data_IF_377369357292
#
_entry.id   IF_377369357292
#
_cell.length_a   1.000
_cell.length_b   1.000
_cell.length_c   1.000
_cell.angle_alpha   90.00
_cell.angle_beta   90.00
_cell.angle_gamma   90.00
#
_symmetry.space_group_name_H-M   'P 1'
#
loop_
_entity.id
_entity.type
_entity.pdbx_description
1 polymer ?
#
# COMPACT_ATOMS: atom_id res chain seq x y z
N UNK A 1 -5.55 16.63 -19.18
CA UNK A 1 -4.75 16.27 -20.67
C UNK A 1 -5.18 14.61 -21.17
N UNK A 2 -4.82 14.69 -22.39
CA UNK A 2 -5.34 13.60 -22.99
C UNK A 2 -4.20 12.94 -23.44
N UNK A 3 -3.43 11.58 -24.03
CA UNK A 3 -2.67 11.17 -24.58
C UNK A 3 -3.20 9.85 -25.43
N UNK A 4 -2.22 9.46 -26.42
CA UNK A 4 -2.60 7.74 -27.21
C UNK A 4 -1.36 7.30 -27.12
N UNK A 5 -0.86 6.32 -26.27
CA UNK A 5 0.34 5.28 -26.58
C UNK A 5 0.05 4.10 -27.40
N UNK A 6 0.89 3.94 -28.38
CA UNK A 6 0.86 2.75 -29.31
C UNK A 6 2.13 1.69 -28.98
N UNK A 7 1.64 0.32 -29.06
CA UNK A 7 2.65 -0.44 -28.46
C UNK A 7 2.71 -1.51 -29.98
N UNK A 8 4.14 -1.39 -30.66
CA UNK A 8 4.04 -2.26 -31.71
C UNK A 8 5.17 -3.17 -31.66
N UNK A 9 5.31 -4.46 -32.42
CA UNK A 9 6.32 -5.01 -32.78
C UNK A 9 6.07 -5.76 -34.17
N UNK A 10 7.66 -5.78 -34.82
CA UNK A 10 7.73 -5.74 -36.03
C UNK A 10 6.91 -4.88 -36.88
N UNK A 11 6.62 -3.80 -36.21
CA UNK A 11 6.08 -3.01 -37.28
C UNK A 11 4.73 -3.43 -37.53
N UNK A 12 4.07 -3.74 -36.74
CA UNK A 12 2.54 -4.23 -36.03
C UNK A 12 2.11 -3.79 -35.02
N UNK A 13 0.94 -2.96 -34.99
CA UNK A 13 0.50 -2.55 -33.82
C UNK A 13 -0.28 -3.94 -33.10
N UNK A 14 0.14 -3.79 -31.85
CA UNK A 14 -0.40 -4.81 -31.12
C UNK A 14 -1.26 -4.75 -29.53
N UNK A 15 -0.97 -3.40 -29.59
CA UNK A 15 -1.74 -2.41 -28.59
C UNK A 15 -2.00 -1.31 -28.34
N UNK A 16 -2.78 -0.61 -28.19
CA UNK A 16 -3.07 0.81 -28.55
C UNK A 16 -3.89 1.90 -27.26
N UNK A 17 -3.56 2.33 -26.08
CA UNK A 17 -4.59 2.92 -25.05
C UNK A 17 -4.70 4.62 -25.22
N UNK A 18 -6.00 4.99 -25.73
CA UNK A 18 -6.08 6.18 -25.25
C UNK A 18 -6.62 6.69 -23.84
N UNK A 19 -5.86 7.32 -23.05
CA UNK A 19 -6.29 8.00 -21.96
C UNK A 19 -6.56 9.13 -21.83
N UNK A 20 -7.32 9.46 -20.59
CA UNK A 20 -7.59 10.95 -20.08
C UNK A 20 -7.33 10.95 -18.94
N UNK A 21 -6.87 12.56 -18.31
CA UNK A 21 -6.38 12.57 -17.15
C UNK A 21 -7.55 12.45 -15.94
N UNK A 22 -8.35 12.20 -16.03
CA UNK A 22 -9.60 11.70 -15.34
C UNK A 22 -9.75 10.37 -14.62
N UNK A 23 -8.68 9.63 -15.71
CA UNK A 23 -8.23 7.94 -15.53
C UNK A 23 -7.74 7.87 -14.03
N UNK A 24 -6.81 9.40 -13.31
CA UNK A 24 -5.94 9.22 -12.58
C UNK A 24 -7.08 9.20 -10.78
N UNK A 25 -6.64 8.66 -9.92
CA UNK A 25 -7.18 8.55 -8.99
C UNK A 25 -7.94 10.12 -8.04
N UNK A 26 -9.19 10.22 -7.94
CA UNK A 26 -9.93 11.56 -8.05
C UNK A 26 -9.06 12.42 -6.59
N UNK A 27 -8.85 11.01 -5.47
CA UNK A 27 -8.38 11.98 -4.01
C UNK A 27 -6.78 12.08 -4.42
N UNK A 28 -5.89 12.03 -5.23
CA UNK A 28 -4.44 12.75 -5.16
C UNK A 28 -4.95 13.81 -5.60
N UNK A 29 -3.98 14.84 -4.51
CA UNK A 29 -3.91 16.52 -4.25
C UNK A 29 -3.44 16.81 -5.67
N UNK A 30 -2.18 15.83 -6.57
CA UNK A 30 -1.94 16.38 -7.54
C UNK A 30 -0.72 14.80 -8.14
N UNK A 31 -1.67 14.84 -9.31
CA UNK A 31 -1.93 13.61 -10.61
C UNK A 31 0.14 13.68 -11.57
N UNK A 32 0.88 15.27 -10.99
CA UNK A 32 2.10 14.74 -11.28
C UNK A 32 3.05 14.07 -10.99
N UNK A 33 3.64 12.98 -12.35
CA UNK A 33 4.67 12.10 -11.73
C UNK A 33 4.18 10.73 -10.90
N UNK A 34 2.55 10.67 -11.13
CA UNK A 34 1.74 9.19 -10.76
C UNK A 34 1.82 8.50 -12.43
N UNK A 35 2.33 7.46 -12.22
CA UNK A 35 1.77 6.11 -13.44
C UNK A 35 0.16 5.92 -13.17
N UNK A 36 -0.21 5.91 -14.52
CA UNK A 36 -1.59 5.28 -15.14
C UNK A 36 -1.12 3.52 -15.16
N UNK A 37 -1.14 2.72 -14.16
CA UNK A 37 -1.27 1.52 -14.00
C UNK A 37 -2.20 0.77 -14.66
N UNK A 38 -2.03 -0.94 -15.55
CA UNK A 38 -2.89 -1.54 -15.80
C UNK A 38 -3.30 -2.77 -14.94
N UNK A 39 -4.63 -2.50 -14.10
CA UNK A 39 -4.79 -3.47 -13.49
C UNK A 39 -5.02 -5.11 -13.53
N UNK A 40 -5.59 -5.32 -14.97
CA UNK A 40 -5.41 -6.61 -15.74
C UNK A 40 -4.59 -6.98 -17.09
N UNK A 41 -3.80 -7.52 -17.26
CA UNK A 41 -2.91 -7.79 -18.90
C UNK A 41 -4.39 -8.29 -19.74
N UNK A 42 -5.40 -8.67 -19.78
CA UNK A 42 -5.96 -9.46 -20.12
C UNK A 42 -7.58 -8.98 -20.36
N UNK A 43 -7.55 -7.63 -19.69
CA UNK A 43 -8.64 -6.43 -20.27
C UNK A 43 -8.40 -5.26 -20.89
N UNK A 44 -9.35 -4.83 -21.55
CA UNK A 44 -9.05 -4.29 -23.37
C UNK A 44 -8.04 -3.02 -22.51
N UNK A 45 -7.60 -2.58 -23.36
CA UNK A 45 -6.23 -1.37 -22.77
C UNK A 45 -7.24 -0.39 -23.19
N UNK A 46 -8.05 -0.04 -23.41
CA UNK A 46 -9.19 1.25 -23.76
C UNK A 46 -10.02 1.52 -22.63
N UNK A 47 -9.87 0.56 -21.59
CA UNK A 47 -10.93 0.82 -20.66
C UNK A 47 -10.65 0.89 -19.18
N UNK A 48 -11.35 2.17 -19.08
CA UNK A 48 -11.02 3.50 -18.15
C UNK A 48 -10.76 2.22 -16.80
N UNK A 49 -11.52 1.34 -16.59
CA UNK A 49 -11.75 0.61 -15.12
C UNK A 49 -10.40 -0.23 -14.85
N UNK A 50 -10.03 -0.67 -16.16
CA UNK A 50 -8.67 -1.65 -16.39
C UNK A 50 -7.23 -0.65 -16.43
N UNK A 51 -7.47 0.34 -15.43
CA UNK A 51 -6.61 1.90 -15.22
C UNK A 51 -6.67 1.91 -14.01
N UNK A 52 -5.33 2.45 -12.81
CA UNK A 52 -5.66 3.00 -11.64
C UNK A 52 -4.12 3.74 -11.60
N UNK A 53 -4.14 5.01 -10.76
CA UNK A 53 -2.81 5.50 -10.07
C UNK A 53 -2.43 4.41 -9.38
N UNK A 54 -0.96 4.60 -9.63
CA UNK A 54 -0.04 3.85 -9.15
C UNK A 54 -0.01 4.11 -7.42
N UNK A 55 0.13 2.56 -6.94
CA UNK A 55 0.05 3.20 -5.41
C UNK A 55 0.72 4.13 -4.64
N UNK A 56 0.94 4.85 -3.29
CA UNK A 56 1.77 5.57 -2.92
C UNK A 56 3.16 4.93 -2.53
N UNK A 57 2.50 4.17 -1.51
CA UNK A 57 3.40 3.49 -0.75
C UNK A 57 5.05 2.77 -1.54
N UNK A 58 4.58 2.76 -3.27
CA UNK A 58 5.65 3.15 -3.70
C UNK A 58 6.57 3.92 -4.70
N UNK A 59 6.16 4.82 -4.19
CA UNK A 59 6.30 6.34 -5.06
C UNK A 59 5.64 7.03 -6.26
N UNK A 60 4.51 5.91 -6.79
CA UNK A 60 3.81 6.67 -7.44
C UNK A 60 3.78 6.04 -9.03
N UNK A 61 5.20 4.73 -8.91
CA UNK A 61 5.43 4.47 -10.05
C UNK A 61 6.11 2.71 -9.82
N UNK A 62 6.19 2.08 -10.90
CA UNK A 62 6.36 0.72 -10.81
C UNK A 62 7.36 0.25 -12.03
N UNK A 63 8.38 1.11 -12.47
CA UNK A 63 9.43 1.02 -13.46
C UNK A 63 10.05 -0.15 -13.83
N UNK A 64 9.80 -1.04 -14.28
CA UNK A 64 10.31 -2.64 -14.66
C UNK A 64 9.86 -3.55 -13.40
N UNK A 65 9.06 -3.36 -12.72
CA UNK A 65 8.28 -4.47 -11.98
C UNK A 65 7.01 -4.16 -12.47
N UNK A 66 5.93 -5.52 -11.27
CA UNK A 66 4.49 -5.68 -11.43
C UNK A 66 3.68 -4.70 -10.89
N UNK A 67 3.27 -4.47 -11.55
CA UNK A 67 2.07 -3.04 -11.10
C UNK A 67 1.63 -3.00 -9.75
N UNK A 68 1.66 -1.85 -9.24
CA UNK A 68 1.29 -2.07 -7.38
C UNK A 68 -0.43 -1.97 -7.62
N UNK A 69 -0.96 -1.92 -8.76
CA UNK A 69 -1.96 -2.07 -8.77
C UNK A 69 -2.76 -3.64 -9.74
N UNK A 70 -1.57 -4.45 -10.20
CA UNK A 70 -1.95 -5.66 -10.67
C UNK A 70 -3.07 -6.56 -9.91
N UNK A 71 -4.30 -6.67 -10.22
CA UNK A 71 -4.88 -8.02 -9.30
C UNK A 71 -4.76 -9.40 -10.23
N UNK A 72 -4.00 -10.46 -9.28
CA UNK A 72 -3.86 -11.23 -9.20
C UNK A 72 -5.62 -12.25 -8.48
N UNK A 73 -5.73 -13.30 -9.69
CA UNK A 73 -7.08 -13.76 -9.81
C UNK A 73 -6.96 -15.20 -8.72
N UNK A 74 -7.55 -15.21 -7.49
CA UNK A 74 -7.72 -15.87 -6.51
C UNK A 74 -6.81 -15.33 -5.24
N UNK A 75 -6.69 -13.93 -5.37
CA UNK A 75 -5.74 -12.98 -3.95
C UNK A 75 -6.81 -13.70 -3.07
N UNK A 76 -6.26 -14.20 -1.63
CA UNK A 76 -6.85 -13.95 -0.53
C UNK A 76 -6.90 -12.58 0.39
N UNK A 77 -8.03 -11.60 0.77
CA UNK A 77 -7.44 -10.72 1.50
C UNK A 77 -6.72 -11.39 3.05
N UNK A 78 -5.12 -10.68 2.81
CA UNK A 78 -4.50 -10.99 4.43
C UNK A 78 -3.87 -10.08 4.78
N UNK A 79 -3.62 -9.96 6.22
CA UNK A 79 -2.86 -8.88 6.85
C UNK A 79 -1.92 -9.76 8.10
N UNK A 80 -0.91 -9.81 7.74
CA UNK A 80 0.06 -10.60 8.69
C UNK A 80 1.61 -10.11 9.22
N UNK A 81 2.03 -10.20 10.36
CA UNK A 81 3.41 -9.50 10.45
C UNK A 81 4.19 -10.72 10.27
N UNK A 82 5.61 -10.28 10.20
CA UNK A 82 6.56 -11.05 9.41
C UNK A 82 7.17 -11.67 10.97
N UNK A 83 7.03 -11.15 11.84
CA UNK A 83 7.50 -10.98 13.58
C UNK A 83 6.53 -10.54 14.32
N UNK A 84 5.94 -11.55 15.51
CA UNK A 84 4.81 -10.79 16.40
C UNK A 84 5.86 -10.27 17.79
N UNK A 85 7.46 -10.39 17.67
CA UNK A 85 8.30 -9.33 18.35
C UNK A 85 9.16 -9.04 17.14
N UNK A 86 9.46 -7.95 17.85
CA UNK A 86 10.75 -6.90 17.23
C UNK A 86 11.35 -6.14 17.85
N UNK A 87 12.93 -6.00 18.00
CA UNK A 87 13.80 -5.25 19.09
C UNK A 87 14.93 -4.18 18.19
N UNK A 88 13.77 -2.48 18.32
CA UNK A 88 15.05 -1.72 17.82
C UNK A 88 16.14 -1.36 18.11
N UNK A 89 17.14 -2.44 18.61
CA UNK A 89 18.39 -1.73 19.05
C UNK A 89 19.15 -1.88 18.61
N UNK A 90 19.03 -1.63 17.26
CA UNK A 90 20.40 -1.38 15.83
C UNK A 90 21.37 -2.56 15.48
N UNK A 91 21.59 -3.52 15.98
CA UNK A 91 21.61 -4.44 15.96
C UNK A 91 22.18 -5.72 14.23
N UNK A 92 20.99 -5.35 13.78
CA UNK A 92 21.00 -5.93 12.54
C UNK A 92 19.70 -6.54 12.41
N UNK A 93 19.21 -7.55 13.71
CA UNK A 93 18.69 -8.35 13.59
C UNK A 93 17.00 -8.36 14.56
N UNK A 94 15.62 -8.08 13.66
CA UNK A 94 14.69 -7.70 14.13
C UNK A 94 14.22 -6.36 14.79
N UNK A 95 15.24 -5.28 13.97
CA UNK A 95 14.78 -4.07 14.33
C UNK A 95 13.63 -3.15 14.15
N UNK A 96 12.98 -3.85 13.03
CA UNK A 96 11.92 -3.19 12.36
C UNK A 96 10.48 -3.87 12.61
N UNK A 97 9.56 -3.69 12.82
CA UNK A 97 8.61 -4.56 12.51
C UNK A 97 8.32 -4.80 11.09
N UNK A 98 7.67 -5.70 10.34
CA UNK A 98 7.19 -5.73 9.35
C UNK A 98 5.38 -6.00 9.02
N UNK A 99 5.10 -5.55 8.50
CA UNK A 99 3.12 -5.82 7.94
C UNK A 99 2.83 -6.16 6.96
N UNK A 100 3.00 -7.53 5.95
CA UNK A 100 2.68 -7.45 5.04
C UNK A 100 1.18 -7.52 4.44
N UNK A 101 0.56 -6.92 3.44
CA UNK A 101 -0.59 -7.05 3.30
C UNK A 101 -0.54 -7.47 1.72
N UNK A 102 -2.12 -8.18 1.19
CA UNK A 102 -3.04 -8.59 0.22
C UNK A 102 -4.01 -8.09 -0.15
N UNK A 103 -4.15 -7.51 -0.62
CA UNK A 103 -5.82 -7.34 -1.46
C UNK A 103 -6.61 -7.87 -2.61
N UNK A 104 -8.27 -8.22 -2.42
CA UNK A 104 -8.49 -8.82 -3.48
C UNK A 104 -8.86 -7.65 -4.73
N UNK A 105 -8.76 -6.41 -4.48
CA UNK A 105 -9.09 -5.02 -5.28
C UNK A 105 -8.27 -4.21 -5.26
N UNK A 106 -8.20 -3.57 -6.35
CA UNK A 106 -7.47 -2.35 -6.55
C UNK A 106 -7.92 -1.03 -5.90
N UNK A 107 -7.43 0.18 -5.87
CA UNK A 107 -7.83 1.44 -5.64
C UNK A 107 -8.30 1.69 -3.80
N UNK A 108 -7.65 0.92 -3.05
CA UNK A 108 -8.22 1.02 -1.58
C UNK A 108 -7.29 2.07 -1.22
N UNK A 109 -7.59 2.44 -0.02
CA UNK A 109 -7.33 3.36 0.80
C UNK A 109 -7.18 2.96 2.17
N UNK A 110 -5.69 2.97 2.71
CA UNK A 110 -6.06 2.77 4.34
C UNK A 110 -4.93 3.43 5.12
N UNK A 111 -5.48 3.52 6.46
CA UNK A 111 -5.04 3.99 7.76
C UNK A 111 -4.15 2.78 8.91
N UNK A 112 -2.57 3.30 9.09
CA UNK A 112 -2.14 2.63 9.92
C UNK A 112 -2.08 2.97 11.13
N UNK A 113 -2.44 2.36 12.36
CA UNK A 113 -1.93 3.47 14.13
C UNK A 113 -1.69 2.15 14.69
N UNK A 114 -0.36 2.88 15.52
CA UNK A 114 -0.33 1.71 16.54
C UNK A 114 -0.62 2.47 17.81
N UNK A 115 -1.17 1.27 18.62
CA UNK A 115 -1.57 1.51 20.01
C UNK A 115 -0.57 0.98 21.13
N UNK A 116 -0.66 1.50 22.23
CA UNK A 116 -0.65 0.61 23.55
C UNK A 116 -1.08 -0.27 24.26
N UNK A 117 -1.09 -1.10 25.40
CA UNK A 117 -1.75 -1.83 25.51
C UNK A 117 -3.14 -0.95 26.88
N UNK A 118 -2.63 0.42 27.24
CA UNK A 118 -3.91 1.19 27.56
C UNK A 118 -4.44 1.91 26.53
N UNK A 119 -4.73 1.51 25.13
CA UNK A 119 -5.21 2.11 24.13
C UNK A 119 -4.54 3.86 23.31
N UNK A 120 -3.90 4.05 23.85
CA UNK A 120 -3.03 5.55 23.91
C UNK A 120 -2.32 5.32 22.71
N UNK A 121 -2.63 6.03 21.90
CA UNK A 121 -1.88 6.04 20.34
C UNK A 121 -0.64 6.53 20.25
N UNK A 122 0.32 6.11 20.39
CA UNK A 122 1.85 6.07 19.62
C UNK A 122 2.45 6.48 18.52
N UNK A 123 1.46 6.36 17.47
CA UNK A 123 1.87 6.75 16.39
C UNK A 123 0.84 6.28 14.88
N UNK A 124 0.72 7.45 14.27
CA UNK A 124 0.03 7.21 12.78
C UNK A 124 1.09 6.82 11.75
N UNK A 125 1.00 5.58 11.50
CA UNK A 125 2.43 5.13 10.30
C UNK A 125 2.02 6.09 9.08
N UNK A 126 0.35 5.88 8.71
CA UNK A 126 -0.12 6.66 7.49
C UNK A 126 -1.31 6.77 7.69
N UNK A 127 -2.22 7.74 6.83
CA UNK A 127 -3.73 8.16 6.75
C UNK A 127 -4.13 8.16 5.51
N UNK A 128 -5.00 7.67 5.17
CA UNK A 128 -5.31 7.73 3.72
C UNK A 128 -4.42 7.26 2.49
N UNK A 129 -3.91 6.93 2.75
CA UNK A 129 -2.43 6.07 1.54
C UNK A 129 -3.07 5.07 0.83
N UNK A 130 -2.91 5.40 -0.58
CA UNK A 130 -3.24 4.84 -1.66
C UNK A 130 -2.18 3.56 -1.36
N UNK A 131 -3.21 2.31 -1.39
CA UNK A 131 -2.73 0.91 -1.25
C UNK A 131 -2.25 0.82 -2.68
N UNK A 132 -1.18 -0.14 -2.69
CA UNK A 132 -0.96 -1.19 -4.01
C UNK A 132 -1.49 -2.64 -3.58
N UNK A 133 -2.06 -3.43 -4.33
CA UNK A 133 -2.29 -5.29 -3.87
C UNK A 133 -2.18 -5.90 -2.99
N UNK A 134 -0.66 -5.52 -3.31
CA UNK A 134 0.07 -6.07 -1.96
C UNK A 134 1.83 -5.25 -1.94
N UNK A 135 1.83 -6.02 -0.52
CA UNK A 135 2.88 -4.74 -0.34
C UNK A 135 3.43 -5.41 1.28
N UNK A 136 4.17 -4.25 1.61
CA UNK A 136 4.59 -4.45 3.13
C UNK A 136 5.01 -2.80 3.61
N UNK A 137 3.99 -2.62 4.79
CA UNK A 137 4.65 -1.47 5.96
C UNK A 137 5.72 -1.57 6.59
N UNK A 138 6.28 -0.63 7.45
CA UNK A 138 7.23 -0.80 8.72
C UNK A 138 7.12 -0.36 9.66
N UNK A 139 7.28 -0.70 10.79
CA UNK A 139 7.37 0.56 11.62
C UNK A 139 8.99 0.22 12.66
N UNK A 140 9.49 1.53 12.97
CA UNK A 140 10.64 1.22 13.79
C UNK A 140 11.39 1.31 15.18
N UNK A 141 9.90 0.87 15.64
CA UNK A 141 9.69 1.64 17.53
C UNK A 141 9.43 3.19 17.67
N UNK A 142 9.85 4.04 17.15
CA UNK A 142 9.71 5.39 17.26
C UNK A 142 8.20 6.01 17.18
N UNK A 143 8.21 6.99 18.41
CA UNK A 143 6.72 7.17 18.43
C UNK A 143 6.48 8.36 17.84
N UNK A 144 5.58 9.14 17.82
CA UNK A 144 4.97 10.39 16.58
C UNK A 144 5.84 11.84 17.32
N UNK A 145 6.06 11.66 18.27
CA UNK A 145 7.42 12.87 18.89
C UNK A 145 9.07 12.69 18.62
N UNK A 146 9.06 11.72 17.57
CA UNK A 146 10.31 10.88 17.35
C UNK A 146 11.38 10.23 18.51
N UNK A 147 10.67 9.97 19.26
CA UNK A 147 11.34 9.46 20.71
C UNK A 147 11.26 7.98 20.51
N UNK A 148 12.04 6.41 21.18
CA UNK A 148 11.47 5.06 21.38
C UNK A 148 10.69 4.91 22.12
N UNK A 149 9.99 4.21 21.57
CA UNK A 149 9.12 3.73 22.83
C UNK A 149 9.10 2.72 23.70
N UNK A 150 8.85 2.82 25.15
CA UNK A 150 8.88 1.54 25.84
C UNK A 150 8.54 0.18 25.29
N UNK A 151 9.55 -0.90 26.22
CA UNK A 151 9.10 -1.88 25.79
C UNK A 151 7.25 -2.45 26.07
N UNK A 152 7.02 -3.22 25.63
CA UNK A 152 5.75 -3.44 25.96
C UNK A 152 5.10 -4.27 24.76
N UNK A 153 3.73 -4.41 24.83
CA UNK A 153 3.11 -5.06 24.10
C UNK A 153 2.16 -4.08 23.37
N UNK A 154 2.29 -4.23 22.41
CA UNK A 154 1.48 -2.67 21.47
C UNK A 154 0.43 -3.54 20.42
N UNK A 155 -0.60 -2.55 19.86
CA UNK A 155 -1.62 -3.36 19.09
C UNK A 155 -1.43 -2.29 17.83
N UNK A 156 -1.08 -2.94 16.20
CA UNK A 156 -1.43 -2.37 15.00
C UNK A 156 -3.01 -2.22 15.04
N UNK A 157 -3.41 -1.26 14.55
CA UNK A 157 -4.68 -1.14 13.87
C UNK A 157 -4.71 -0.57 12.48
N UNK A 158 -5.43 -1.80 11.66
CA UNK A 158 -5.12 -0.97 10.38
C UNK A 158 -6.85 -1.15 9.95
N UNK A 159 -7.16 -0.28 9.59
CA UNK A 159 -8.35 0.24 8.37
C UNK A 159 -8.16 0.36 7.29
N UNK A 160 -8.76 -0.55 6.30
CA UNK A 160 -8.82 -0.24 4.38
C UNK A 160 -9.79 -0.01 4.47
N UNK A 161 -10.24 1.10 3.45
CA UNK A 161 -11.47 1.75 2.74
C UNK A 161 -11.55 1.61 1.28
N UNK A 162 -12.91 1.75 0.73
CA UNK A 162 -13.17 2.08 -0.59
C UNK A 162 -12.70 3.51 -0.75
N UNK A 163 -12.87 4.19 -1.77
CA UNK A 163 -12.78 5.54 -2.63
C UNK A 163 -14.09 6.67 -1.93
N UNK A 164 -15.44 5.72 -1.77
CA UNK A 164 -16.52 6.22 -1.10
C UNK A 164 -16.74 5.56 0.63
N UNK A 165 -15.19 5.62 1.01
CA UNK A 165 -14.99 5.82 2.30
C UNK A 165 -16.25 4.24 2.83
N UNK A 166 -16.07 3.43 2.33
CA UNK A 166 -16.69 2.33 2.91
C UNK A 166 -15.74 1.73 3.80
N UNK A 167 -16.23 1.16 4.81
CA UNK A 167 -14.83 0.10 5.35
C UNK A 167 -14.70 -1.03 4.75
N UNK A 168 -14.00 -2.09 4.03
CA UNK A 168 -13.68 -2.93 3.96
C UNK A 168 -13.39 -4.02 4.77
N UNK A 169 -12.05 -3.29 5.41
CA UNK A 169 -11.19 -4.31 6.17
C UNK A 169 -10.89 -3.13 7.44
N UNK A 170 -11.30 -4.36 8.33
CA UNK A 170 -10.63 -3.54 9.38
C UNK A 170 -9.87 -4.82 10.85
N UNK A 171 -8.52 -4.18 10.71
CA UNK A 171 -7.64 -5.40 11.98
C UNK A 171 -7.03 -4.37 13.04
N UNK A 172 -7.09 -5.66 13.85
CA UNK A 172 -6.44 -5.24 15.44
C UNK A 172 -5.18 -6.29 15.36
N UNK A 173 -4.07 -6.20 15.19
CA UNK A 173 -2.64 -7.12 15.27
C UNK A 173 -1.75 -7.22 16.61
N UNK A 174 -1.82 -7.61 17.92
CA UNK A 174 -0.86 -7.37 18.64
C UNK A 174 0.14 -7.85 18.62
N UNK A 175 1.31 -6.93 18.88
CA UNK A 175 2.53 -7.32 18.62
C UNK A 175 3.66 -7.18 19.90
N UNK A 176 4.73 -7.41 20.30
CA UNK A 176 5.46 -7.21 21.42
C UNK A 176 6.95 -6.24 20.93
N UNK A 177 7.37 -4.90 20.97
CA UNK A 177 8.04 -4.43 21.03
C UNK A 177 9.02 -4.93 22.23
N UNK A 178 10.20 -5.52 21.87
CA UNK A 178 11.19 -6.09 23.39
C UNK A 178 12.63 -5.00 23.56
N UNK A 179 13.52 -5.43 23.79
CA UNK A 179 14.56 -4.75 24.17
C UNK A 179 15.86 -6.11 24.37
N UNK A 180 16.87 -5.37 23.62
CA UNK A 180 18.16 -6.58 24.37
C UNK A 180 18.29 -6.65 25.88
N UNK A 181 18.19 -7.88 26.38
CA UNK A 181 18.83 -8.35 28.12
C UNK A 181 20.53 -8.13 28.16
#
# INVERSE_FOLDING_TARGET
DSGTVYLFYNSEQIDRVSYLEDWQFSLLDNSDGVSLERISPNASSNQQSNWHSAAESIGFATPGRVNSQYQYVGTTESISLQKDVFSPDQDGFEDILVVNYAFSESGLLARARIFDDFGREIKTLFSNELMGTSGFFTWDGVNGDQAKSPIGIYVLVLEVFSVDGGVILAKKIPFTLAGKL
#
